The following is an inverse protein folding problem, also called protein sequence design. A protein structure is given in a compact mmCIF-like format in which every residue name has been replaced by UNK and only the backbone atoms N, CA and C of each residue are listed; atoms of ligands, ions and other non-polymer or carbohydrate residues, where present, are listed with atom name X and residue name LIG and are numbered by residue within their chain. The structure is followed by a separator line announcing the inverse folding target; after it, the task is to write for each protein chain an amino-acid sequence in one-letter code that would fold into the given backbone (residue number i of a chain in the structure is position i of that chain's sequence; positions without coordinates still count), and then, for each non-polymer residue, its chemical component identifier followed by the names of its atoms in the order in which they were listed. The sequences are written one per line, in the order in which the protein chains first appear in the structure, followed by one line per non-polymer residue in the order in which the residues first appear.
data_IF_311810335541
#
_entry.id   IF_311810335541
#
_cell.length_a   1.000
_cell.length_b   1.000
_cell.length_c   1.000
_cell.angle_alpha   90.00
_cell.angle_beta   90.00
_cell.angle_gamma   90.00
#
_symmetry.space_group_name_H-M   'P 1'
#
loop_
_entity.id
_entity.type
_entity.pdbx_description
1 polymer ?
#
# COMPACT_ATOMS: atom_id res chain seq x y z
N UNK A 1 13.39 -1.04 11.67
CA UNK A 1 12.56 0.73 11.93
C UNK A 1 11.45 0.10 11.99
N UNK A 2 11.04 0.09 13.58
CA UNK A 2 9.60 0.00 13.93
C UNK A 2 8.35 0.98 13.30
N UNK A 3 7.53 0.05 12.87
CA UNK A 3 5.97 0.73 12.73
C UNK A 3 4.91 -0.03 13.27
N UNK A 4 3.40 1.06 13.23
CA UNK A 4 2.84 0.58 14.00
C UNK A 4 1.27 0.76 12.86
N UNK A 5 0.89 -0.60 12.18
CA UNK A 5 -0.13 -0.52 11.56
C UNK A 5 -1.40 -0.87 12.81
N UNK A 6 -2.47 0.49 12.11
CA UNK A 6 -3.64 0.76 13.82
C UNK A 6 -4.91 0.37 12.53
N UNK A 7 -6.05 0.31 13.43
CA UNK A 7 -7.47 0.25 12.67
C UNK A 7 -8.42 0.51 14.06
N UNK A 8 -9.35 1.43 14.01
CA UNK A 8 -10.35 1.88 15.12
C UNK A 8 -11.80 1.23 15.10
N UNK A 9 -12.53 0.93 15.32
CA UNK A 9 -14.12 0.87 15.75
C UNK A 9 -14.61 2.48 16.19
N UNK A 10 -15.33 2.55 16.12
CA UNK A 10 -16.09 3.66 16.50
C UNK A 10 -17.18 3.85 16.47
N UNK A 11 -18.01 4.52 17.02
CA UNK A 11 -19.54 4.67 17.55
C UNK A 11 -20.40 5.38 16.12
N UNK A 12 -20.01 6.14 15.38
CA UNK A 12 -20.03 6.47 13.97
C UNK A 12 -18.93 7.54 12.91
N UNK A 13 -19.05 8.02 12.44
CA UNK A 13 -18.57 8.78 11.40
C UNK A 13 -17.59 10.21 12.36
N UNK A 14 -18.17 11.15 12.94
CA UNK A 14 -17.35 12.16 13.42
C UNK A 14 -17.34 12.35 14.71
N UNK A 15 -16.05 12.75 15.32
CA UNK A 15 -16.11 12.67 17.28
C UNK A 15 -16.66 14.35 17.62
N UNK A 16 -16.71 15.30 16.67
CA UNK A 16 -17.32 16.47 16.92
C UNK A 16 -18.92 16.26 16.92
N UNK A 17 -19.17 15.37 16.91
CA UNK A 17 -20.75 14.62 16.98
C UNK A 17 -20.70 14.13 18.34
N UNK A 18 -19.42 14.19 18.82
CA UNK A 18 -19.68 13.14 20.21
C UNK A 18 -19.21 11.47 19.99
N UNK A 19 -18.88 10.94 18.77
CA UNK A 19 -18.84 9.21 18.45
C UNK A 19 -17.32 9.65 19.41
N UNK A 20 -17.39 8.05 19.60
CA UNK A 20 -15.88 7.91 20.55
C UNK A 20 -15.97 6.58 19.57
N UNK A 21 -14.38 5.97 20.34
CA UNK A 21 -13.14 4.99 19.29
C UNK A 21 -14.20 4.12 21.12
N UNK A 22 -14.24 2.58 20.06
CA UNK A 22 -14.86 1.16 20.54
C UNK A 22 -14.00 0.55 20.72
N UNK A 23 -13.08 -0.08 19.86
CA UNK A 23 -12.01 -0.95 19.31
C UNK A 23 -10.96 -0.13 19.12
N UNK A 24 -9.59 -0.54 19.45
CA UNK A 24 -8.60 -0.01 19.27
C UNK A 24 -7.85 -1.54 18.83
N UNK A 25 -7.26 -1.56 17.84
CA UNK A 25 -6.49 -2.69 17.23
C UNK A 25 -5.07 -2.48 16.72
N UNK A 26 -3.98 -2.32 17.26
CA UNK A 26 -2.50 -2.16 16.92
C UNK A 26 -1.63 -3.51 16.74
N UNK A 27 -0.67 -3.21 15.45
CA UNK A 27 0.21 -4.38 15.15
C UNK A 27 1.36 -4.02 15.12
N UNK A 28 2.56 -4.18 16.28
CA UNK A 28 3.69 -3.91 15.66
C UNK A 28 4.44 -4.46 14.82
N UNK A 29 5.36 -3.68 13.59
CA UNK A 29 5.94 -4.32 12.35
C UNK A 29 7.47 -3.78 12.88
N UNK A 30 8.47 -4.67 12.63
CA UNK A 30 9.85 -4.16 12.94
C UNK A 30 10.72 -5.12 11.18
N UNK A 31 10.86 -3.88 10.93
CA UNK A 31 11.37 -3.82 9.33
C UNK A 31 9.67 -4.97 8.33
N UNK A 32 9.06 -4.33 8.21
CA UNK A 32 7.93 -4.53 7.74
C UNK A 32 7.18 -6.12 8.39
N UNK A 33 7.96 -6.61 9.07
CA UNK A 33 7.36 -7.79 9.14
C UNK A 33 6.86 -8.05 10.46
N UNK A 34 5.76 -8.50 11.17
CA UNK A 34 4.61 -8.10 12.60
C UNK A 34 6.14 -9.30 13.31
N UNK A 35 6.00 -8.80 14.21
CA UNK A 35 6.95 -8.68 15.42
C UNK A 35 5.93 -10.02 16.10
N UNK A 36 4.66 -9.57 16.59
CA UNK A 36 3.82 -10.70 17.23
C UNK A 36 3.39 -10.15 18.56
N UNK A 37 3.75 -8.57 18.89
CA UNK A 37 3.45 -7.72 19.90
C UNK A 37 2.11 -6.90 19.19
N UNK A 38 1.10 -6.99 19.87
CA UNK A 38 0.06 -6.27 19.42
C UNK A 38 -0.96 -6.02 20.68
N UNK A 39 -1.57 -4.71 20.56
CA UNK A 39 -2.47 -3.78 21.63
C UNK A 39 -3.27 -4.04 20.96
N UNK A 40 -4.57 -4.71 21.56
CA UNK A 40 -5.97 -4.75 21.12
C UNK A 40 -6.93 -4.21 22.66
N UNK A 41 -7.78 -3.71 22.30
CA UNK A 41 -8.13 -2.68 23.34
C UNK A 41 -9.76 -2.59 23.28
N UNK A 42 -10.83 -2.95 24.06
CA UNK A 42 -12.08 -2.49 23.93
C UNK A 42 -12.42 -1.33 24.99
N UNK A 43 -13.35 -0.46 24.71
CA UNK A 43 -13.72 0.77 25.34
C UNK A 43 -15.59 0.96 25.63
N UNK A 44 -15.53 1.07 26.70
CA UNK A 44 -17.05 1.37 26.89
C UNK A 44 -17.23 2.86 26.48
N UNK A 45 -17.96 3.54 25.42
CA UNK A 45 -18.26 4.52 24.52
C UNK A 45 -19.08 5.25 25.55
N UNK A 46 -19.67 4.57 26.84
CA UNK A 46 -20.44 5.60 27.61
C UNK A 46 -21.76 6.63 26.79
N UNK A 47 -22.42 5.66 25.92
CA UNK A 47 -23.19 6.54 25.17
C UNK A 47 -23.81 5.05 24.14
N UNK A 48 -25.13 5.12 23.72
CA UNK A 48 -25.73 4.41 22.66
C UNK A 48 -25.15 4.23 21.33
N UNK A 49 -24.77 2.71 21.36
CA UNK A 49 -24.16 2.37 20.37
C UNK A 49 -25.29 2.86 19.03
N UNK A 50 -25.18 3.24 17.74
CA UNK A 50 -25.71 3.65 16.46
C UNK A 50 -26.16 2.04 15.70
N UNK A 51 -27.35 1.59 15.15
CA UNK A 51 -27.20 0.39 14.58
C UNK A 51 -26.79 0.37 13.49
N UNK A 52 -26.31 1.57 12.33
CA UNK A 52 -25.47 1.57 11.45
C UNK A 52 -24.08 0.87 11.47
N UNK A 53 -23.32 1.55 13.04
CA UNK A 53 -21.75 1.34 13.36
C UNK A 53 -21.76 -0.85 13.87
N UNK A 54 -23.11 -0.60 14.70
CA UNK A 54 -23.18 -2.45 14.83
C UNK A 54 -23.57 -3.30 13.35
N UNK A 55 -24.23 -2.85 12.45
CA UNK A 55 -24.37 -3.50 11.59
C UNK A 55 -23.16 -3.92 10.53
N UNK A 56 -21.47 -2.99 11.10
CA UNK A 56 -20.17 -2.99 10.57
C UNK A 56 -19.34 -3.99 11.25
N UNK A 57 -19.67 -3.60 12.49
CA UNK A 57 -18.54 -4.30 13.74
C UNK A 57 -18.81 -4.86 14.89
N UNK A 58 -20.58 -5.27 14.87
CA UNK A 58 -21.19 -6.05 15.43
C UNK A 58 -21.30 -6.14 17.16
N UNK A 59 -20.23 -4.97 17.30
CA UNK A 59 -20.02 -4.76 19.24
C UNK A 59 -21.57 -4.16 19.64
N UNK A 60 -21.73 -5.01 20.41
CA UNK A 60 -23.46 -4.45 21.16
C UNK A 60 -22.62 -3.81 22.57
N UNK A 61 -23.62 -2.94 22.70
CA UNK A 61 -23.22 -1.92 23.98
C UNK A 61 -23.66 -2.90 25.11
N UNK A 62 -23.81 -3.92 25.14
CA UNK A 62 -24.11 -4.87 26.44
C UNK A 62 -22.66 -5.54 26.78
N UNK A 63 -21.90 -5.71 25.25
CA UNK A 63 -20.76 -6.22 25.26
C UNK A 63 -19.55 -4.92 25.53
N UNK A 64 -19.88 -3.64 25.33
CA UNK A 64 -18.96 -2.39 25.47
C UNK A 64 -18.81 -2.26 27.06
N UNK A 65 -20.14 -1.93 27.84
CA UNK A 65 -20.23 -1.71 28.60
C UNK A 65 -19.47 -2.61 29.74
N UNK A 66 -18.70 -3.83 29.70
CA UNK A 66 -18.19 -4.58 30.51
C UNK A 66 -16.11 -3.95 30.44
N UNK A 67 -16.26 -3.43 29.19
CA UNK A 67 -14.93 -2.74 29.39
C UNK A 67 -14.78 -1.47 30.08
N UNK A 68 -13.21 -0.94 30.48
CA UNK A 68 -12.74 -0.16 30.79
C UNK A 68 -12.93 1.36 29.69
N UNK A 69 -13.44 2.68 30.19
CA UNK A 69 -13.67 3.86 28.94
C UNK A 69 -11.75 4.08 28.69
N UNK A 70 -11.94 4.90 27.63
CA UNK A 70 -10.74 5.42 26.82
C UNK A 70 -9.51 5.91 27.75
N UNK A 71 -9.93 6.59 28.79
CA UNK A 71 -9.47 7.20 29.69
C UNK A 71 -8.25 5.98 30.62
N UNK A 72 -8.74 4.82 30.93
CA UNK A 72 -8.43 4.49 31.71
C UNK A 72 -6.96 3.73 30.89
N UNK A 73 -7.03 3.61 29.71
CA UNK A 73 -5.61 3.28 29.03
C UNK A 73 -4.97 3.98 27.99
N UNK A 74 -5.75 5.58 28.37
CA UNK A 74 -4.94 6.27 27.13
C UNK A 74 -3.13 6.37 27.75
N UNK A 75 -2.51 6.06 28.49
CA UNK A 75 -1.22 6.28 28.41
C UNK A 75 -0.54 5.10 28.18
N UNK A 76 -1.00 3.68 28.41
CA UNK A 76 -0.88 2.67 27.41
C UNK A 76 -0.75 2.85 25.95
N UNK A 77 -1.78 3.33 25.54
CA UNK A 77 -2.14 3.56 23.72
C UNK A 77 -0.80 4.97 23.35
N UNK A 78 -0.93 5.83 24.40
CA UNK A 78 0.08 6.63 23.57
C UNK A 78 1.48 6.35 24.08
N UNK A 79 1.66 5.64 25.11
CA UNK A 79 3.20 4.30 24.78
C UNK A 79 3.26 3.35 24.20
N UNK A 80 2.51 2.89 23.51
CA UNK A 80 2.55 2.23 22.19
C UNK A 80 3.16 2.56 21.26
N UNK A 81 1.99 3.18 20.76
CA UNK A 81 2.40 4.35 19.66
C UNK A 81 3.44 5.29 19.50
N UNK A 82 3.61 6.13 20.72
CA UNK A 82 5.28 6.77 20.66
C UNK A 82 5.65 7.39 19.52
N UNK A 83 6.53 7.50 18.80
CA UNK A 83 7.51 8.06 17.69
C UNK A 83 7.17 7.44 16.35
N UNK A 84 6.88 6.40 16.98
CA UNK A 84 7.04 5.24 15.76
C UNK A 84 5.78 5.62 14.93
N UNK A 85 6.49 5.41 12.85
CA UNK A 85 5.25 5.64 12.12
C UNK A 85 3.89 4.83 11.79
N UNK A 86 2.79 5.49 12.45
CA UNK A 86 1.59 4.84 12.17
C UNK A 86 0.74 4.56 11.09
N UNK A 87 0.78 3.05 10.07
CA UNK A 87 -0.13 2.96 9.07
C UNK A 87 -1.43 2.45 9.22
N UNK A 88 -2.26 3.31 8.74
CA UNK A 88 -3.43 3.55 8.35
C UNK A 88 -4.15 3.37 7.09
N UNK A 89 -5.49 2.70 7.12
CA UNK A 89 -5.96 2.80 5.76
C UNK A 89 -7.01 3.86 6.40
N UNK A 90 -6.76 4.82 5.45
CA UNK A 90 -8.11 6.15 5.43
C UNK A 90 -7.22 6.77 6.78
N UNK A 91 -6.42 7.00 7.09
CA UNK A 91 -5.25 7.42 8.29
C UNK A 91 -6.42 9.08 8.54
N UNK A 92 -6.52 9.78 7.82
CA UNK A 92 -7.54 11.41 8.33
C UNK A 92 -8.47 10.80 9.61
N UNK A 93 -9.09 9.39 9.46
CA UNK A 93 -10.58 9.11 10.38
C UNK A 93 -10.04 9.16 11.49
N UNK A 94 -9.04 8.06 11.55
CA UNK A 94 -8.31 7.09 12.66
C UNK A 94 -7.85 8.44 13.50
N UNK A 95 -7.04 8.81 12.62
CA UNK A 95 -6.34 10.22 13.70
C UNK A 95 -7.16 11.25 13.78
N UNK A 96 -8.08 11.52 13.57
CA UNK A 96 -8.76 12.46 14.01
C UNK A 96 -10.00 11.90 14.97
N UNK A 97 -10.06 10.65 15.44
CA UNK A 97 -10.78 10.31 16.63
C UNK A 97 -9.63 10.16 17.52
N UNK A 98 -8.14 9.63 17.35
CA UNK A 98 -7.43 9.12 18.11
C UNK A 98 -7.17 10.52 18.85
N UNK A 99 -7.23 11.53 17.82
CA UNK A 99 -6.64 12.97 18.56
C UNK A 99 -7.41 13.54 19.10
N UNK A 100 -9.04 13.26 18.90
CA UNK A 100 -10.28 13.92 19.98
C UNK A 100 -9.94 13.32 21.47
N UNK A 101 -10.04 11.84 21.43
CA UNK A 101 -9.97 11.27 22.70
C UNK A 101 -8.40 11.79 23.45
N UNK A 102 -7.40 11.73 22.66
CA UNK A 102 -5.75 12.65 23.46
C UNK A 102 -6.03 14.25 24.08
N UNK A 103 -6.97 14.49 23.38
CA UNK A 103 -7.15 16.57 23.48
C UNK A 103 -8.72 16.07 25.08
N UNK A 104 -9.59 15.29 24.63
CA UNK A 104 -10.28 15.12 25.93
C UNK A 104 -9.78 14.89 27.77
N UNK A 105 -8.58 14.43 27.13
CA UNK A 105 -7.74 14.07 28.36
C UNK A 105 -6.26 14.77 28.98
N UNK A 106 -6.33 15.72 28.06
CA UNK A 106 -5.39 16.95 28.30
C UNK A 106 -4.26 15.94 27.56
N UNK A 107 -3.57 14.98 27.15
CA UNK A 107 -2.28 14.18 26.46
C UNK A 107 -2.06 15.04 25.09
N UNK A 108 -1.10 15.06 24.87
CA UNK A 108 -0.17 15.17 23.80
C UNK A 108 -1.20 14.31 22.46
N UNK A 109 -1.30 15.36 21.34
CA UNK A 109 -1.70 14.44 20.09
C UNK A 109 -0.52 13.96 18.88
N UNK A 110 -1.14 12.70 18.60
CA UNK A 110 -0.41 12.61 17.83
C UNK A 110 -0.23 13.19 15.88
N UNK A 111 1.15 13.63 15.56
CA UNK A 111 1.23 14.88 14.48
C UNK A 111 0.70 13.92 13.21
N UNK A 112 0.39 14.37 12.12
CA UNK A 112 0.04 14.21 11.27
C UNK A 112 1.27 13.68 10.00
N UNK A 113 2.51 13.83 10.79
CA UNK A 113 3.75 13.46 9.90
C UNK A 113 3.87 12.43 10.26
N UNK A 114 3.40 11.70 11.28
CA UNK A 114 3.41 10.34 12.08
C UNK A 114 2.56 9.32 10.85
N UNK A 115 1.75 9.48 10.43
CA UNK A 115 0.56 8.78 9.63
C UNK A 115 1.13 8.66 7.98
N UNK A 116 0.85 7.42 7.57
CA UNK A 116 0.95 6.54 6.99
C UNK A 116 0.07 6.38 5.81
N UNK A 117 -1.09 7.14 5.05
CA UNK A 117 -1.97 6.45 4.71
C UNK A 117 -2.15 5.78 4.02
N UNK A 118 -2.24 4.03 3.85
CA UNK A 118 -2.05 3.20 2.61
C UNK A 118 -3.19 3.51 1.91
N UNK A 119 -4.65 4.23 1.87
CA UNK A 119 -5.37 4.13 0.82
C UNK A 119 -5.06 5.10 -0.24
N UNK A 120 -3.78 6.45 0.43
CA UNK A 120 -3.54 7.10 -0.64
C UNK A 120 -2.26 6.31 -1.45
N UNK A 121 -1.49 5.77 -0.72
CA UNK A 121 -0.31 4.88 -1.23
C UNK A 121 -1.51 4.21 -2.13
N UNK A 122 -2.33 3.11 -2.30
CA UNK A 122 -3.40 2.15 -2.90
C UNK A 122 -3.71 3.01 -4.15
N UNK A 123 -4.34 4.15 -4.19
CA UNK A 123 -5.11 5.01 -5.11
C UNK A 123 -4.05 5.58 -6.12
N UNK A 124 -2.59 6.08 -5.81
CA UNK A 124 -1.66 5.98 -6.44
C UNK A 124 -1.16 4.76 -6.94
N UNK A 125 -1.29 3.96 -6.89
CA UNK A 125 -0.70 2.55 -7.46
C UNK A 125 -1.89 1.95 -8.87
N UNK A 126 -2.99 2.17 -7.78
CA UNK A 126 -4.32 1.58 -8.37
C UNK A 126 -4.92 2.46 -8.91
N UNK A 127 -4.87 3.29 -9.95
CA UNK A 127 -5.72 4.89 -10.33
C UNK A 127 -7.32 3.66 -11.34
N UNK A 128 -8.08 4.59 -10.45
CA UNK A 128 -9.89 4.13 -11.11
C UNK A 128 -10.36 2.64 -10.45
N UNK A 129 -9.35 2.09 -9.31
CA UNK A 129 -9.99 0.71 -8.57
C UNK A 129 -10.49 0.71 -7.94
N UNK A 130 -11.30 -0.13 -7.12
CA UNK A 130 -11.50 -0.28 -5.54
C UNK A 130 -10.60 -0.60 -4.81
N UNK A 131 -10.22 0.60 -4.06
CA UNK A 131 -9.40 0.31 -2.79
C UNK A 131 -9.45 0.25 -1.45
N UNK A 132 -10.36 -0.49 -0.79
CA UNK A 132 -10.81 -0.58 -0.11
C UNK A 132 -10.26 -1.79 0.45
N UNK A 133 -9.88 -2.08 1.97
CA UNK A 133 -8.80 -3.08 2.75
C UNK A 133 -9.54 -4.31 1.93
N UNK A 134 -11.06 -4.65 1.97
CA UNK A 134 -11.28 -5.89 1.15
C UNK A 134 -11.00 -6.03 -0.27
N UNK A 135 -11.14 -4.96 -0.76
CA UNK A 135 -10.76 -5.02 -2.16
C UNK A 135 -9.39 -5.19 -2.58
N UNK A 136 -8.56 -4.57 -1.82
CA UNK A 136 -6.69 -4.83 -1.77
C UNK A 136 -6.79 -6.63 -1.37
N UNK A 137 -7.44 -6.68 -0.09
CA UNK A 137 -7.16 -8.23 0.24
C UNK A 137 -7.77 -9.19 -0.60
N UNK A 138 -8.63 -8.81 -1.36
CA UNK A 138 -9.14 -9.81 -2.24
C UNK A 138 -7.79 -9.81 -3.68
N UNK A 139 -7.35 -8.76 -4.27
CA UNK A 139 -6.60 -8.04 -4.75
C UNK A 139 -5.33 -8.95 -4.84
N UNK A 140 -4.81 -9.23 -3.27
CA UNK A 140 -3.07 -9.70 -2.84
C UNK A 140 -3.60 -11.23 -2.90
N UNK A 141 -4.71 -11.64 -3.13
CA UNK A 141 -4.94 -13.16 -2.68
C UNK A 141 -4.97 -13.55 -0.92
N UNK A 142 -5.38 -12.39 -0.33
CA UNK A 142 -5.58 -12.54 1.44
C UNK A 142 -6.69 -13.34 1.57
N UNK A 143 -6.43 -14.31 2.46
CA UNK A 143 -7.71 -14.80 2.87
C UNK A 143 -7.90 -13.97 3.77
N UNK A 144 -9.70 -13.44 4.04
CA UNK A 144 -10.18 -12.96 4.82
C UNK A 144 -11.35 -13.49 5.04
N UNK A 145 -11.46 -15.22 4.97
CA UNK A 145 -12.63 -15.68 5.37
C UNK A 145 -12.87 -16.05 6.69
N UNK A 146 -12.33 -15.90 7.49
CA UNK A 146 -12.61 -15.76 9.07
C UNK A 146 -13.34 -14.63 9.64
N UNK A 147 -13.47 -13.45 8.60
CA UNK A 147 -14.00 -11.95 8.99
C UNK A 147 -15.33 -12.33 8.54
N UNK A 148 -16.05 -12.81 9.80
CA UNK A 148 -17.48 -12.39 9.70
C UNK A 148 -17.95 -11.44 10.01
N UNK A 149 -17.34 -10.12 10.80
CA UNK A 149 -17.59 -8.76 11.03
C UNK A 149 -16.66 -7.99 11.32
N UNK A 150 -16.00 -6.64 10.81
CA UNK A 150 -15.07 -5.78 10.77
C UNK A 150 -14.85 -6.11 12.20
N UNK A 151 -13.65 -6.17 12.39
CA UNK A 151 -12.49 -5.88 14.08
C UNK A 151 -11.48 -5.48 14.05
N UNK A 152 -11.10 -4.48 14.81
CA UNK A 152 -9.91 -3.94 14.67
C UNK A 152 -8.92 -4.70 14.50
N UNK A 153 -8.35 -5.82 15.45
CA UNK A 153 -7.42 -6.42 15.10
C UNK A 153 -7.04 -6.41 13.99
N UNK A 154 -8.23 -7.46 14.07
CA UNK A 154 -7.88 -8.46 12.19
C UNK A 154 -7.53 -7.79 11.31
N UNK A 155 -8.16 -6.29 11.19
CA UNK A 155 -8.62 -5.25 10.24
C UNK A 155 -6.86 -5.03 10.22
N UNK A 156 -6.06 -4.20 11.28
CA UNK A 156 -4.79 -3.83 11.23
C UNK A 156 -3.98 -5.51 10.84
N UNK A 157 -4.12 -6.24 11.35
CA UNK A 157 -3.30 -7.63 10.68
C UNK A 157 -3.29 -7.57 9.23
N UNK A 158 -4.49 -7.95 8.88
CA UNK A 158 -4.96 -8.15 7.16
C UNK A 158 -4.15 -6.69 6.45
N UNK A 159 -3.98 -5.63 6.90
CA UNK A 159 -3.91 -4.10 6.60
C UNK A 159 -1.90 -3.80 6.52
N UNK A 160 -1.72 -4.97 7.93
CA UNK A 160 -0.34 -5.34 7.66
C UNK A 160 0.70 -5.96 6.63
N UNK A 161 -0.25 -7.34 6.09
CA UNK A 161 -0.15 -7.81 5.06
C UNK A 161 -0.15 -7.20 3.78
N UNK A 162 -1.07 -6.45 3.69
CA UNK A 162 -1.55 -5.34 2.55
C UNK A 162 -0.94 -4.36 1.98
N UNK A 163 -0.64 -3.54 3.44
CA UNK A 163 1.01 -2.90 2.93
C UNK A 163 2.22 -3.62 2.77
N UNK A 164 2.33 -4.65 3.16
CA UNK A 164 3.69 -5.10 2.43
C UNK A 164 3.68 -5.60 1.33
N UNK A 165 2.44 -5.80 0.69
CA UNK A 165 2.29 -5.80 -0.73
C UNK A 165 2.12 -4.66 -1.23
N UNK A 166 1.74 -3.48 -0.96
CA UNK A 166 2.00 -2.30 -1.48
C UNK A 166 2.83 -1.45 -1.41
N UNK A 167 4.17 -1.79 -0.63
CA UNK A 167 5.55 -1.46 -0.93
C UNK A 167 6.56 -2.26 -1.18
N UNK A 168 5.94 -3.58 -2.43
CA UNK A 168 6.80 -4.18 -3.27
C UNK A 168 7.28 -5.62 -2.85
N UNK A 169 6.65 -5.92 -1.37
CA UNK A 169 6.41 -7.66 -0.92
C UNK A 169 7.75 -8.03 -0.13
N UNK A 170 8.22 -9.04 0.32
CA UNK A 170 9.15 -9.24 1.19
C UNK A 170 10.59 -9.64 0.59
N UNK A 171 10.84 -9.22 -0.65
CA UNK A 171 11.83 -8.77 -1.59
C UNK A 171 11.93 -7.31 -2.26
N UNK A 172 12.39 -6.78 -1.68
CA UNK A 172 12.31 -5.00 -2.42
C UNK A 172 13.43 -5.02 -3.26
N UNK A 173 14.52 -6.52 -3.29
CA UNK A 173 15.81 -6.16 -3.85
C UNK A 173 15.82 -6.64 -5.36
N UNK A 174 15.03 -7.35 -5.85
CA UNK A 174 14.53 -7.68 -7.39
C UNK A 174 13.76 -6.88 -8.53
N UNK A 175 13.03 -5.73 -7.95
CA UNK A 175 12.67 -4.91 -9.15
C UNK A 175 13.73 -4.66 -10.08
N UNK A 176 13.43 -5.77 -11.05
CA UNK A 176 13.55 -5.25 -12.90
C UNK A 176 12.67 -4.00 -13.13
N UNK A 177 13.26 -2.89 -13.11
CA UNK A 177 12.38 -1.89 -13.54
C UNK A 177 12.75 -1.86 -15.23
N UNK A 178 11.85 -2.18 -16.19
CA UNK A 178 11.73 -1.14 -17.07
C UNK A 178 11.02 -0.35 -16.69
N UNK A 179 11.55 1.06 -16.37
CA UNK A 179 11.00 2.40 -16.00
C UNK A 179 9.48 2.29 -17.52
N UNK A 180 8.48 2.15 -16.99
CA UNK A 180 7.66 2.62 -17.91
C UNK A 180 7.69 4.24 -18.20
N UNK A 181 8.55 4.14 -19.14
CA UNK A 181 7.77 5.47 -20.47
C UNK A 181 8.07 7.03 -19.91
N UNK A 182 9.22 6.98 -18.88
CA UNK A 182 9.18 8.29 -18.72
C UNK A 182 10.23 8.62 -19.98
N UNK A 183 9.64 9.37 -21.06
CA UNK A 183 10.37 9.90 -21.55
C UNK A 183 11.35 10.07 -20.95
N UNK A 184 12.83 9.79 -20.97
CA UNK A 184 13.73 10.40 -20.59
C UNK A 184 14.48 11.55 -22.00
N UNK A 185 13.45 12.67 -21.89
CA UNK A 185 14.22 14.09 -22.29
C UNK A 185 15.06 14.64 -21.49
N UNK A 186 16.26 14.51 -21.84
CA UNK A 186 17.56 14.67 -21.60
C UNK A 186 18.64 13.78 -20.77
N UNK A 187 18.62 12.54 -20.68
CA UNK A 187 19.26 11.39 -20.51
C UNK A 187 20.42 11.69 -21.85
N UNK A 188 21.69 12.29 -22.14
CA UNK A 188 22.27 12.05 -23.77
C UNK A 188 22.51 11.17 -24.21
N UNK A 189 21.74 10.75 -25.00
CA UNK A 189 22.20 10.13 -25.57
C UNK A 189 22.72 10.35 -26.32
N UNK A 190 24.11 10.26 -26.17
CA UNK A 190 25.46 11.10 -26.80
C UNK A 190 25.74 10.35 -28.31
N UNK A 191 25.10 11.06 -29.20
CA UNK A 191 25.02 10.61 -30.35
C UNK A 191 26.29 9.92 -31.15
N UNK A 192 26.26 8.95 -31.42
CA UNK A 192 27.63 7.99 -31.41
C UNK A 192 27.77 8.89 -32.86
N UNK A 193 29.28 9.52 -32.59
CA UNK A 193 29.72 10.36 -33.87
C UNK A 193 29.56 9.38 -35.06
N UNK A 194 29.12 10.08 -35.93
CA UNK A 194 28.79 9.35 -37.50
C UNK A 194 30.22 9.27 -37.64
N UNK A 195 30.66 8.11 -38.74
CA UNK A 195 32.52 8.07 -38.89
C UNK A 195 32.54 9.02 -40.04
N UNK A 196 33.13 10.02 -40.36
CA UNK A 196 33.65 10.96 -41.23
C UNK A 196 33.79 10.24 -42.19
N UNK A 197 33.95 9.24 -42.69
CA UNK A 197 34.43 8.62 -43.93
C UNK A 197 33.66 6.96 -43.63
N UNK A 198 32.85 6.84 -44.48
CA UNK A 198 32.08 5.53 -45.08
C UNK A 198 33.44 4.48 -44.98
N UNK A 199 33.15 3.02 -44.56
CA UNK A 199 34.15 2.08 -44.49
C UNK A 199 33.72 1.62 -45.88
N UNK A 200 35.12 1.18 -46.26
CA UNK A 200 35.28 0.40 -47.58
C UNK A 200 34.45 -0.76 -47.67
N UNK A 201 33.53 -1.31 -48.65
CA UNK A 201 32.73 -2.35 -48.63
C UNK A 201 33.98 -3.53 -48.48
N UNK A 202 33.42 -4.52 -47.78
CA UNK A 202 34.29 -5.93 -47.23
C UNK A 202 34.14 -6.75 -48.72
N UNK A 203 33.00 -6.54 -49.55
CA UNK A 203 32.85 -7.19 -50.77
C UNK A 203 33.94 -7.28 -51.54
N UNK A 204 34.90 -8.32 -51.91
CA UNK A 204 35.45 -8.31 -53.41
C UNK A 204 35.13 -8.38 -54.82
N UNK A 205 35.17 -7.62 -55.51
CA UNK A 205 34.68 -7.57 -56.92
C UNK A 205 34.16 -10.09 -57.21
N UNK A 206 34.80 -10.40 -57.24
CA UNK A 206 34.52 -11.77 -57.08
C UNK A 206 33.59 -12.28 -56.59
N UNK A 207 33.51 -12.29 -55.69
CA UNK A 207 32.38 -12.55 -54.21
C UNK A 207 31.27 -11.21 -54.46
N UNK A 208 30.87 -10.57 -55.24
CA UNK A 208 30.17 -10.08 -55.53
C UNK A 208 29.05 -10.76 -56.74
N UNK A 209 30.09 -11.01 -57.84
CA UNK A 209 29.99 -11.63 -59.43
C UNK A 209 29.12 -13.39 -58.62
N UNK A 210 30.12 -13.83 -57.92
CA UNK A 210 29.78 -15.23 -57.02
C UNK A 210 28.34 -15.36 -56.57
N UNK A 211 27.87 -14.22 -55.98
CA UNK A 211 26.68 -13.92 -55.37
C UNK A 211 25.66 -13.41 -56.51
N UNK A 212 26.11 -12.66 -57.40
CA UNK A 212 24.91 -12.58 -58.30
C UNK A 212 24.52 -13.55 -59.07
N UNK A 213 25.56 -14.66 -59.44
CA UNK A 213 25.40 -16.23 -60.21
C UNK A 213 24.47 -17.09 -59.49
N UNK A 214 24.61 -16.85 -58.25
CA UNK A 214 23.99 -17.79 -56.99
C UNK A 214 22.54 -17.40 -57.35
N UNK A 215 22.75 -16.28 -56.64
CA UNK A 215 20.93 -15.26 -57.17
C UNK A 215 19.90 -15.39 -58.39
N UNK A 216 21.01 -15.62 -59.52
CA UNK A 216 20.10 -16.41 -61.05
C UNK A 216 20.03 -18.07 -60.76
N UNK A 217 20.29 -18.41 -59.80
CA UNK A 217 20.09 -19.83 -59.59
C UNK A 217 18.63 -19.96 -59.22
N UNK A 218 18.24 -18.81 -57.99
CA UNK A 218 16.78 -18.98 -57.02
C UNK A 218 15.84 -19.11 -57.51
N UNK A 219 15.69 -18.97 -59.08
CA UNK A 219 14.63 -18.48 -59.35
C UNK A 219 13.52 -17.66 -59.53
N UNK A 220 12.56 -17.10 -60.00
CA UNK A 220 11.64 -15.65 -60.13
C UNK A 220 11.28 -14.96 -59.38
N UNK A 221 11.15 -16.36 -58.06
CA UNK A 221 10.42 -15.80 -56.96
C UNK A 221 11.54 -15.02 -56.07
N UNK A 222 12.69 -15.18 -56.34
CA UNK A 222 13.89 -14.83 -55.04
C UNK A 222 13.44 -13.10 -54.69
N UNK A 223 13.35 -13.14 -53.39
CA UNK A 223 13.26 -11.80 -53.36
C UNK A 223 14.28 -10.65 -53.54
N UNK A 224 15.64 -11.65 -53.60
CA UNK A 224 16.99 -10.68 -53.57
C UNK A 224 17.52 -10.23 -55.20
N UNK A 225 16.32 -10.59 -56.16
CA UNK A 225 16.24 -9.92 -57.51
C UNK A 225 15.10 -8.22 -57.73
N UNK A 226 14.82 -7.72 -56.12
CA UNK A 226 14.29 -6.96 -56.29
C UNK A 226 14.83 -5.84 -55.42
N UNK A 227 15.91 -5.88 -55.40
CA UNK A 227 16.55 -4.68 -54.29
C UNK A 227 18.20 -4.15 -55.15
#
# INVERSE_FOLDING_TARGET
MREIVLDTETTGLDPAEGHRVVELGCVELEHHVPTGRTLHLYFDPQRDMPEAAFAVHGLSIDFLSKHNPFEAHVDEIQEFLADAPLVIHNAAFDMRFLNAEFRRFARPVLPSSQAIDTLAIARRKFPGAQVSLDALCKRFGIDNSSRTYHGALLDAQLLANVYLELIGGREPGLMLGLEDGAVLAGKDRKRQPQRPVALPPRLTAAEEEAHRAFIAEMGEKALWRGL
#
